data_IF_877157453572
#
_entry.id   IF_877157453572
#
_cell.length_a   1.000
_cell.length_b   1.000
_cell.length_c   1.000
_cell.angle_alpha   90.00
_cell.angle_beta   90.00
_cell.angle_gamma   90.00
#
_symmetry.space_group_name_H-M   'P 1'
#
loop_
_entity.id
_entity.type
_entity.pdbx_description
1 polymer ?
#
# COMPACT_ATOMS: atom_id res chain seq x y z
N UNK A 1 -21.22 -12.14 17.49
CA UNK A 1 -20.23 -10.85 17.34
C UNK A 1 -19.31 -11.99 17.98
N UNK A 2 -18.31 -12.70 16.93
CA UNK A 2 -16.90 -13.43 17.56
C UNK A 2 -15.85 -12.20 17.47
N UNK A 3 -15.46 -11.78 18.92
CA UNK A 3 -14.00 -11.18 18.66
C UNK A 3 -13.09 -11.93 18.13
N UNK A 4 -12.41 -11.69 16.72
CA UNK A 4 -11.20 -12.16 16.43
C UNK A 4 -10.23 -13.00 17.34
N UNK A 5 -9.70 -14.11 17.96
CA UNK A 5 -8.80 -14.32 19.01
C UNK A 5 -7.24 -14.15 18.76
N UNK A 6 -6.94 -13.67 17.68
CA UNK A 6 -5.82 -12.57 17.28
C UNK A 6 -5.50 -11.36 18.26
N UNK A 7 -6.37 -10.39 18.47
CA UNK A 7 -6.20 -9.28 19.62
C UNK A 7 -6.17 -9.41 20.92
N UNK A 8 -5.17 -9.42 21.17
CA UNK A 8 -4.66 -8.77 22.79
C UNK A 8 -4.14 -7.53 22.41
N UNK A 9 -4.96 -6.47 23.41
CA UNK A 9 -4.89 -5.69 23.60
C UNK A 9 -3.17 -5.12 24.41
N UNK A 10 -3.13 -5.85 25.58
CA UNK A 10 -1.63 -5.37 26.09
C UNK A 10 -0.12 -6.02 26.23
N UNK A 11 -0.43 -6.93 24.49
CA UNK A 11 0.92 -7.10 24.00
C UNK A 11 0.63 -6.28 22.14
N UNK A 12 2.05 -5.66 22.05
CA UNK A 12 2.06 -5.40 20.66
C UNK A 12 1.84 -6.42 19.38
N UNK A 13 1.33 -6.27 18.56
CA UNK A 13 0.79 -7.37 17.32
C UNK A 13 2.75 -7.69 17.04
N UNK A 14 2.42 -8.69 16.08
CA UNK A 14 3.60 -9.52 15.44
C UNK A 14 4.52 -8.62 14.98
N UNK A 15 3.44 -7.63 13.74
CA UNK A 15 4.32 -6.73 12.82
C UNK A 15 4.92 -5.45 13.28
N UNK A 16 4.24 -5.08 14.98
CA UNK A 16 4.83 -3.94 15.69
C UNK A 16 6.24 -4.57 16.46
N UNK A 17 6.19 -5.78 16.83
CA UNK A 17 7.67 -6.54 17.25
C UNK A 17 8.57 -6.28 15.96
N UNK A 18 8.17 -6.79 14.95
CA UNK A 18 9.47 -7.42 13.74
C UNK A 18 9.41 -5.48 12.62
N UNK A 19 8.86 -5.18 13.05
CA UNK A 19 8.90 -3.43 12.51
C UNK A 19 10.55 -2.88 12.18
N UNK A 20 11.48 -3.31 13.35
CA UNK A 20 12.60 -2.14 13.10
C UNK A 20 13.77 -3.42 12.47
N UNK A 21 13.19 -4.63 12.10
CA UNK A 21 14.22 -5.50 11.66
C UNK A 21 13.80 -5.69 9.83
N UNK A 22 12.83 -5.19 9.19
CA UNK A 22 12.09 -5.29 8.19
C UNK A 22 12.62 -4.14 7.28
N UNK A 23 13.32 -4.61 5.87
CA UNK A 23 13.45 -3.93 4.72
C UNK A 23 12.34 -2.95 4.56
N UNK A 24 12.55 -1.42 4.41
CA UNK A 24 11.58 -0.46 3.73
C UNK A 24 10.99 -0.86 2.09
N UNK A 25 9.64 -1.44 2.55
CA UNK A 25 8.73 -1.42 1.08
C UNK A 25 7.91 -2.69 2.13
N UNK A 26 6.48 -2.83 0.88
CA UNK A 26 5.10 -3.45 1.34
C UNK A 26 5.07 -4.30 -0.18
N UNK A 27 4.52 -5.65 -0.32
CA UNK A 27 4.04 -6.24 -1.13
C UNK A 27 2.80 -5.58 -1.25
N UNK A 28 2.51 -4.87 -2.98
CA UNK A 28 1.24 -4.22 -2.79
C UNK A 28 -0.38 -5.59 -2.61
N UNK A 29 0.06 -7.11 -2.57
CA UNK A 29 -1.38 -7.58 -2.04
C UNK A 29 -1.51 -7.62 -1.17
N UNK A 30 -0.50 -7.23 -0.27
CA UNK A 30 -0.94 -7.42 1.48
C UNK A 30 -1.18 -5.55 1.95
N UNK A 31 -1.24 -4.93 1.26
CA UNK A 31 -1.72 -3.42 1.52
C UNK A 31 -2.98 -3.68 1.66
N UNK A 32 -3.51 -3.87 3.30
CA UNK A 32 -5.15 -3.61 3.18
C UNK A 32 -5.48 -2.57 4.38
N UNK A 33 -4.55 -1.64 4.04
CA UNK A 33 -5.10 -0.41 4.59
C UNK A 33 -4.69 0.78 3.28
N UNK A 34 -5.64 1.48 3.31
CA UNK A 34 -5.82 2.92 2.25
C UNK A 34 -4.99 4.47 2.42
N UNK A 35 -4.10 4.05 3.24
CA UNK A 35 -3.04 5.36 3.84
C UNK A 35 -2.32 5.38 2.35
N UNK A 36 -2.56 7.00 1.60
CA UNK A 36 -1.72 7.25 0.19
C UNK A 36 -0.27 6.99 0.67
N UNK A 37 0.30 7.29 2.03
CA UNK A 37 2.05 7.24 2.20
C UNK A 37 2.54 5.82 2.40
N UNK A 38 2.05 4.78 2.70
CA UNK A 38 2.41 3.23 2.34
C UNK A 38 2.01 2.53 1.15
N UNK A 39 1.65 3.26 0.20
CA UNK A 39 1.32 2.95 -1.68
C UNK A 39 2.49 3.22 -2.01
N UNK A 40 3.68 4.32 -2.05
CA UNK A 40 5.00 5.15 -2.27
C UNK A 40 5.70 4.31 -2.09
N UNK A 41 5.80 3.63 -0.74
CA UNK A 41 6.37 3.32 -0.12
C UNK A 41 6.83 1.91 -0.65
N UNK A 42 5.53 0.93 -0.99
CA UNK A 42 5.90 -0.49 -1.17
C UNK A 42 6.44 -0.17 -2.55
N UNK A 43 5.98 0.52 -3.65
CA UNK A 43 6.47 0.50 -5.02
C UNK A 43 7.96 1.20 -5.42
N UNK A 44 8.49 1.80 -4.46
CA UNK A 44 9.20 2.90 -4.72
C UNK A 44 10.06 3.09 -5.79
N UNK A 45 10.67 1.83 -6.09
CA UNK A 45 11.87 1.58 -7.52
C UNK A 45 10.50 1.92 -8.76
N UNK A 46 9.78 1.61 -8.60
CA UNK A 46 8.80 1.28 -9.69
C UNK A 46 7.82 2.47 -9.81
N UNK A 47 7.39 3.29 -8.90
CA UNK A 47 6.26 3.90 -8.83
C UNK A 47 6.47 5.33 -9.98
N UNK A 48 7.65 5.70 -10.16
CA UNK A 48 8.28 7.04 -11.17
C UNK A 48 8.02 6.51 -12.43
N UNK A 49 8.29 5.45 -13.14
CA UNK A 49 8.08 5.12 -14.42
C UNK A 49 6.42 4.35 -14.35
N UNK A 50 5.47 4.10 -13.44
CA UNK A 50 4.35 3.85 -13.73
C UNK A 50 3.84 4.81 -13.97
N UNK A 51 3.71 5.61 -13.47
CA UNK A 51 3.05 7.13 -13.74
C UNK A 51 2.79 7.55 -15.03
N UNK A 52 4.06 7.84 -15.81
CA UNK A 52 3.92 8.20 -17.06
C UNK A 52 2.66 6.80 -18.05
N UNK A 53 3.23 5.59 -17.62
CA UNK A 53 2.13 4.70 -17.98
C UNK A 53 0.73 4.99 -17.74
N UNK A 54 0.69 5.30 -16.24
CA UNK A 54 -1.03 5.39 -16.18
C UNK A 54 -1.27 6.94 -16.59
N UNK A 55 -0.45 7.76 -16.99
CA UNK A 55 -0.83 8.83 -17.68
C UNK A 55 -1.21 8.59 -19.46
N UNK A 56 -0.19 7.26 -20.10
CA UNK A 56 -0.56 7.04 -21.34
C UNK A 56 -2.11 6.31 -21.23
N UNK A 57 -1.94 5.25 -20.38
CA UNK A 57 -3.24 4.21 -20.85
C UNK A 57 -4.45 4.41 -19.76
N UNK A 58 -4.02 5.16 -18.92
CA UNK A 58 -5.56 5.58 -17.76
C UNK A 58 -5.77 6.68 -17.48
N UNK A 59 -5.71 8.33 -18.51
CA UNK A 59 -5.89 9.46 -18.07
C UNK A 59 -7.00 9.99 -17.33
N UNK A 60 -8.00 9.16 -17.30
CA UNK A 60 -9.03 9.50 -16.42
C UNK A 60 -9.60 8.63 -14.93
N UNK A 61 -7.96 8.05 -14.82
CA UNK A 61 -8.09 7.34 -13.51
C UNK A 61 -9.35 6.19 -13.29
N UNK A 62 -9.58 5.37 -14.42
CA UNK A 62 -11.05 4.89 -14.78
C UNK A 62 -10.65 3.54 -13.44
N UNK A 63 -9.54 2.94 -14.04
CA UNK A 63 -9.10 1.98 -12.96
C UNK A 63 -8.31 2.44 -11.91
N UNK A 64 -9.35 2.30 -10.99
CA UNK A 64 -8.90 2.94 -9.67
C UNK A 64 -9.10 2.33 -8.22
N UNK A 65 -9.78 0.83 -8.78
CA UNK A 65 -9.98 -0.08 -7.44
C UNK A 65 -9.07 -1.12 -7.60
N UNK A 66 -7.70 -0.64 -7.20
CA UNK A 66 -6.30 -1.63 -6.83
C UNK A 66 -6.08 -0.35 -6.15
N UNK A 67 -4.39 -0.79 -5.92
CA UNK A 67 -3.37 0.05 -4.95
C UNK A 67 -3.24 0.56 -6.29
N UNK A 68 -4.09 1.85 -6.72
CA UNK A 68 -3.84 2.80 -7.42
C UNK A 68 -3.16 3.84 -7.02
N UNK A 69 -2.27 3.59 -8.56
CA UNK A 69 -1.25 5.06 -8.85
C UNK A 69 -2.59 5.71 -9.97
N UNK A 70 -2.26 7.49 -8.98
CA UNK A 70 -3.10 8.22 -9.60
C UNK A 70 -2.40 8.91 -11.10
N UNK A 71 -3.14 9.25 -12.09
CA UNK A 71 -2.22 9.92 -13.19
C UNK A 71 -1.94 11.60 -12.47
N UNK A 72 -0.63 11.83 -13.10
CA UNK A 72 -0.27 13.40 -12.92
C UNK A 72 -1.36 14.31 -12.97
N UNK A 73 -2.22 14.30 -14.13
CA UNK A 73 -3.06 15.58 -14.36
C UNK A 73 -4.71 14.77 -13.79
N UNK A 74 -4.69 14.37 -12.81
CA UNK A 74 -6.25 13.77 -12.07
C UNK A 74 -6.93 15.20 -11.88
#
# INVERSE_FOLDING_TARGET
MRRSAYSRPDRPCAYAIQKPFLSVGAYPNYLFQRDPGSRASGLRPAYEPLVPLKNRYDPINFFRLNQNIPPSKS
#
